data_IF_601726565462
#
_entry.id   IF_601726565462
#
_cell.length_a   1.000
_cell.length_b   1.000
_cell.length_c   1.000
_cell.angle_alpha   90.00
_cell.angle_beta   90.00
_cell.angle_gamma   90.00
#
_symmetry.space_group_name_H-M   'P 1'
#
loop_
_entity.id
_entity.type
_entity.pdbx_description
1 polymer ?
#
# COMPACT_ATOMS: atom_id res chain seq x y z
N UNK A 1 -48.77 55.56 21.84
CA UNK A 1 -48.36 54.55 22.13
C UNK A 1 -46.78 53.70 21.29
N UNK A 2 -45.83 53.89 21.46
CA UNK A 2 -44.76 53.60 20.68
C UNK A 2 -44.46 52.11 20.90
N UNK A 3 -44.13 51.22 19.79
CA UNK A 3 -43.40 49.81 20.15
C UNK A 3 -42.49 49.93 19.36
N UNK A 4 -41.22 50.10 19.75
CA UNK A 4 -39.79 50.38 19.93
C UNK A 4 -39.52 48.74 19.50
N UNK A 5 -39.19 48.60 18.31
CA UNK A 5 -38.62 46.53 17.98
C UNK A 5 -36.36 47.25 17.58
N UNK A 6 -36.33 46.88 18.50
CA UNK A 6 -34.82 47.05 18.37
C UNK A 6 -34.14 46.30 18.09
N UNK A 7 -33.30 46.99 17.00
CA UNK A 7 -31.93 46.44 16.50
C UNK A 7 -32.20 45.34 14.94
N UNK A 8 -31.71 45.81 13.69
CA UNK A 8 -30.46 45.73 13.44
C UNK A 8 -29.70 44.26 13.24
N UNK A 9 -29.23 43.75 11.95
CA UNK A 9 -28.77 44.57 10.74
C UNK A 9 -28.19 43.73 8.98
N UNK A 10 -28.77 44.49 8.41
CA UNK A 10 -27.72 44.28 6.76
C UNK A 10 -27.78 42.96 6.32
N UNK A 11 -28.34 42.82 5.63
CA UNK A 11 -27.95 42.16 4.12
C UNK A 11 -26.59 42.51 3.63
N UNK A 12 -25.57 41.45 4.02
CA UNK A 12 -24.39 41.57 3.01
C UNK A 12 -24.00 40.31 2.53
N UNK A 13 -23.53 39.47 1.76
CA UNK A 13 -23.32 38.52 1.45
C UNK A 13 -21.80 38.48 0.78
N UNK A 14 -21.00 37.59 1.92
CA UNK A 14 -19.37 37.86 0.74
C UNK A 14 -19.07 36.55 0.16
N UNK A 15 -19.33 36.45 -1.03
CA UNK A 15 -18.35 35.81 -2.41
C UNK A 15 -18.46 34.36 -2.13
N UNK A 16 -19.32 33.86 -2.95
CA UNK A 16 -19.10 32.74 -3.50
C UNK A 16 -17.56 32.64 -4.25
N UNK A 17 -16.45 32.06 -3.01
CA UNK A 17 -15.03 31.35 -3.68
C UNK A 17 -15.49 30.29 -4.00
N UNK A 18 -15.01 29.15 -4.74
CA UNK A 18 -14.69 27.85 -4.84
C UNK A 18 -13.38 27.55 -3.95
N UNK A 19 -13.91 26.75 -3.05
CA UNK A 19 -13.12 25.64 -2.90
C UNK A 19 -13.49 24.36 -3.30
N UNK A 20 -13.35 23.73 -4.79
CA UNK A 20 -13.27 22.27 -4.37
C UNK A 20 -12.18 22.09 -3.97
N UNK A 21 -12.57 21.36 -2.63
CA UNK A 21 -11.62 20.72 -1.99
C UNK A 21 -12.25 19.42 -2.18
N UNK A 22 -11.12 19.39 -2.78
CA UNK A 22 -11.18 17.77 -3.09
C UNK A 22 -11.32 16.68 -2.92
N UNK A 23 -12.15 15.46 -3.00
CA UNK A 23 -12.28 14.29 -1.28
C UNK A 23 -11.11 14.15 -0.86
N UNK A 24 -9.82 14.43 -1.15
CA UNK A 24 -8.46 14.06 -0.74
C UNK A 24 -8.26 15.35 0.46
N UNK A 25 -8.78 16.38 0.78
CA UNK A 25 -8.51 17.43 1.43
C UNK A 25 -9.04 17.08 2.85
N UNK A 26 -10.43 15.95 2.83
CA UNK A 26 -11.11 16.03 3.96
C UNK A 26 -10.37 14.52 4.56
N UNK A 27 -9.57 14.22 3.89
CA UNK A 27 -9.17 12.81 4.70
C UNK A 27 -7.95 13.17 5.24
N UNK A 28 -7.58 14.39 5.20
CA UNK A 28 -5.73 15.04 5.81
C UNK A 28 -6.43 15.16 7.95
N UNK A 29 -7.77 15.32 8.10
CA UNK A 29 -8.12 16.05 8.79
C UNK A 29 -8.17 14.84 10.22
N UNK A 30 -9.10 13.60 9.89
CA UNK A 30 -8.94 12.74 10.55
C UNK A 30 -7.09 11.77 10.64
N UNK A 31 -6.96 11.97 12.08
CA UNK A 31 -5.78 11.18 12.19
C UNK A 31 -6.12 9.39 11.40
N UNK A 32 -6.31 9.52 10.55
CA UNK A 32 -6.47 8.11 9.99
C UNK A 32 -4.74 7.70 9.93
N UNK A 33 -4.32 6.58 10.42
CA UNK A 33 -2.75 6.41 9.75
C UNK A 33 -2.71 6.37 8.25
N UNK A 34 -2.22 7.70 7.81
CA UNK A 34 -1.32 7.18 6.39
C UNK A 34 -0.40 6.23 6.64
N UNK A 35 -0.29 5.11 7.38
CA UNK A 35 0.45 4.03 7.39
C UNK A 35 0.54 4.18 5.52
N UNK A 36 1.85 3.75 5.30
CA UNK A 36 2.57 3.85 3.98
C UNK A 36 2.20 2.47 3.45
N UNK A 37 1.17 2.20 2.56
CA UNK A 37 0.72 1.23 1.82
C UNK A 37 1.70 0.72 0.95
N UNK A 38 2.69 0.41 1.38
CA UNK A 38 3.71 0.13 0.45
C UNK A 38 4.98 -0.88 1.09
N UNK A 39 5.85 -1.18 -0.26
CA UNK A 39 6.98 -2.06 0.01
C UNK A 39 7.51 -1.18 0.29
N UNK A 40 8.49 -1.42 1.85
CA UNK A 40 9.37 -0.73 2.48
C UNK A 40 10.51 -0.26 1.26
N UNK A 41 11.30 -1.38 1.14
CA UNK A 41 12.69 -1.71 0.59
C UNK A 41 12.61 -2.90 -0.38
N UNK A 42 13.53 -3.11 -1.42
CA UNK A 42 13.76 -4.18 -2.06
C UNK A 42 15.31 -4.55 -1.88
N UNK A 43 15.72 -5.74 -1.52
CA UNK A 43 16.67 -6.07 -1.47
C UNK A 43 17.37 -6.66 -3.28
N UNK A 44 16.66 -6.15 -3.94
CA UNK A 44 16.95 -6.89 -5.21
C UNK A 44 16.57 -5.22 -6.51
N UNK A 45 17.83 -4.87 -7.34
CA UNK A 45 17.61 -3.72 -8.39
C UNK A 45 16.46 -4.86 -9.51
N UNK A 46 16.43 -5.72 -9.69
CA UNK A 46 15.56 -6.46 -10.51
C UNK A 46 14.36 -6.67 -9.94
N UNK A 47 13.96 -6.89 -8.87
CA UNK A 47 12.76 -6.81 -8.45
C UNK A 47 12.32 -5.81 -8.25
N UNK A 48 12.81 -4.85 -8.08
CA UNK A 48 12.25 -3.11 -8.10
C UNK A 48 12.35 -2.70 -9.16
N UNK A 49 12.77 -3.11 -10.15
CA UNK A 49 12.89 -2.90 -11.63
C UNK A 49 11.42 -3.56 -12.25
N UNK A 50 10.99 -4.71 -11.81
CA UNK A 50 9.69 -5.13 -12.15
C UNK A 50 9.17 -4.43 -11.92
N UNK A 51 8.91 -4.12 -10.43
CA UNK A 51 7.94 -3.33 -9.47
C UNK A 51 7.52 -2.49 -10.11
N UNK A 52 8.75 -1.60 -10.57
CA UNK A 52 8.67 0.14 -11.60
C UNK A 52 7.63 -0.19 -12.57
N UNK A 53 6.99 -1.58 -13.28
CA UNK A 53 7.09 -2.26 -14.42
C UNK A 53 7.85 -1.77 -15.68
N UNK A 54 9.22 -2.07 -15.17
CA UNK A 54 10.49 -2.68 -16.06
C UNK A 54 10.52 -3.86 -16.97
N UNK A 55 10.38 -4.25 -17.68
CA UNK A 55 10.68 -5.48 -18.36
C UNK A 55 12.25 -6.13 -18.01
N UNK A 56 12.30 -6.84 -17.07
CA UNK A 56 13.40 -7.66 -16.49
C UNK A 56 13.09 -9.39 -17.13
N UNK A 57 14.40 -9.61 -18.00
CA UNK A 57 14.94 -10.68 -18.73
C UNK A 57 15.02 -12.16 -18.18
N UNK A 58 15.40 -11.86 -17.02
CA UNK A 58 15.40 -13.05 -15.85
C UNK A 58 13.57 -13.33 -15.34
N UNK A 59 13.14 -12.20 -15.51
CA UNK A 59 11.21 -12.73 -14.79
C UNK A 59 10.47 -12.80 -15.88
N UNK A 60 10.42 -12.55 -17.08
CA UNK A 60 10.03 -12.78 -18.67
C UNK A 60 9.02 -14.13 -18.45
N UNK A 61 8.57 -15.16 -18.34
CA UNK A 61 8.19 -16.21 -18.07
C UNK A 61 6.80 -15.97 -17.12
N UNK A 62 7.64 -15.25 -15.74
CA UNK A 62 6.79 -14.97 -14.30
C UNK A 62 6.59 -13.33 -14.52
N UNK A 63 6.94 -12.99 -14.95
CA UNK A 63 6.26 -11.83 -14.95
C UNK A 63 5.02 -10.90 -14.79
N UNK A 64 4.11 -11.36 -15.44
CA UNK A 64 2.15 -10.97 -14.90
C UNK A 64 1.94 -11.48 -13.83
N UNK A 65 2.28 -12.60 -13.28
CA UNK A 65 1.88 -13.13 -12.01
C UNK A 65 2.70 -12.77 -11.00
N UNK A 66 4.29 -12.84 -10.93
CA UNK A 66 5.00 -11.67 -9.69
C UNK A 66 4.44 -10.01 -9.94
N UNK A 67 4.09 -9.32 -10.74
CA UNK A 67 3.92 -8.50 -10.93
C UNK A 67 2.20 -7.74 -9.87
N UNK A 68 1.59 -8.87 -9.83
CA UNK A 68 -0.18 -8.87 -9.13
C UNK A 68 0.59 -9.69 -7.37
N UNK A 69 1.52 -10.46 -7.65
CA UNK A 69 1.94 -10.92 -6.40
C UNK A 69 2.88 -9.44 -5.06
N UNK A 70 3.50 -8.98 -5.58
CA UNK A 70 4.14 -7.24 -5.28
C UNK A 70 3.10 -6.61 -5.24
N UNK A 71 2.06 -6.69 -6.56
CA UNK A 71 0.69 -5.56 -5.72
C UNK A 71 0.12 -5.95 -4.86
N UNK A 72 -0.26 -6.71 -4.38
CA UNK A 72 -0.87 -7.15 -3.78
C UNK A 72 0.29 -7.19 -1.82
N UNK A 73 1.28 -7.50 -2.01
CA UNK A 73 2.31 -7.46 -0.92
C UNK A 73 2.22 -5.55 -0.67
N UNK A 74 2.70 -4.59 -1.97
CA UNK A 74 2.22 -3.34 -1.66
C UNK A 74 0.72 -2.84 -0.77
N UNK A 75 -0.41 -3.50 -1.07
CA UNK A 75 -1.71 -3.16 -0.43
C UNK A 75 -1.59 -3.60 0.59
N UNK A 76 -1.33 -4.82 0.84
CA UNK A 76 -1.51 -5.73 2.30
C UNK A 76 -1.01 -4.57 3.69
N UNK A 77 -2.12 -4.68 4.83
CA UNK A 77 -2.10 -3.92 5.87
C UNK A 77 -1.29 -4.87 6.45
N UNK A 78 -1.56 -6.01 7.02
CA UNK A 78 -1.77 -7.38 7.72
C UNK A 78 -1.22 -8.39 6.78
N UNK A 79 0.17 -9.19 7.71
CA UNK A 79 0.24 -10.23 6.97
C UNK A 79 -0.63 -10.87 6.82
N UNK A 80 -1.83 -11.20 7.29
CA UNK A 80 -3.07 -12.02 7.34
C UNK A 80 -3.87 -11.89 5.96
N UNK A 81 -3.66 -10.41 5.28
CA UNK A 81 -4.36 -10.48 4.06
C UNK A 81 -4.15 -10.75 3.01
N UNK A 82 -2.75 -11.25 3.03
CA UNK A 82 -1.70 -12.11 1.89
C UNK A 82 -1.97 -13.47 2.36
N UNK A 83 -3.23 -14.02 2.89
CA UNK A 83 -3.58 -15.38 3.09
C UNK A 83 -4.71 -15.89 1.70
N UNK A 84 -5.77 -14.46 1.59
CA UNK A 84 -6.47 -14.57 0.89
C UNK A 84 -6.07 -13.91 -0.59
N UNK A 85 -5.96 -14.87 -2.16
CA UNK A 85 -6.47 -15.79 -1.79
C UNK A 85 -5.88 -17.12 -1.78
N UNK A 86 -6.53 -17.97 -1.55
CA UNK A 86 -5.66 -19.46 -0.71
C UNK A 86 -4.55 -20.14 -1.16
N UNK A 87 -4.00 -19.95 -2.57
CA UNK A 87 -2.74 -20.16 -3.32
C UNK A 87 -1.57 -19.31 -2.73
N UNK A 88 -1.48 -18.42 -1.89
CA UNK A 88 -0.49 -17.62 -0.96
C UNK A 88 -0.05 -18.66 0.56
N UNK A 89 0.77 -20.00 0.29
CA UNK A 89 0.71 -20.73 1.09
C UNK A 89 2.01 -19.94 2.25
N UNK A 90 1.52 -18.87 2.63
CA UNK A 90 2.73 -18.02 3.87
C UNK A 90 3.34 -18.71 4.96
N UNK A 91 4.99 -19.36 4.62
CA UNK A 91 5.24 -20.63 5.55
C UNK A 91 6.57 -19.18 6.29
N UNK A 92 6.29 -19.15 7.76
CA UNK A 92 7.18 -18.62 8.31
C UNK A 92 8.21 -19.17 8.16
N UNK A 93 9.59 -18.91 8.47
CA UNK A 93 10.49 -19.63 8.13
C UNK A 93 11.01 -19.63 9.53
N UNK A 94 11.61 -20.86 9.93
CA UNK A 94 11.91 -21.18 11.34
C UNK A 94 13.19 -21.03 11.46
N UNK A 95 14.08 -20.48 12.39
CA UNK A 95 15.60 -20.08 12.73
C UNK A 95 15.77 -18.95 13.14
N UNK A 96 16.78 -18.58 12.62
CA UNK A 96 17.50 -17.01 12.95
C UNK A 96 16.77 -15.79 12.02
N UNK A 97 15.77 -16.71 11.54
CA UNK A 97 15.06 -15.70 10.01
C UNK A 97 13.60 -16.13 10.24
N UNK A 98 13.18 -15.30 11.43
CA UNK A 98 11.80 -16.01 12.29
C UNK A 98 10.74 -14.40 11.55
N UNK A 99 11.44 -13.58 10.95
CA UNK A 99 10.68 -12.68 10.62
C UNK A 99 10.73 -12.45 9.29
N UNK A 100 11.24 -13.66 8.32
CA UNK A 100 10.82 -13.73 6.86
C UNK A 100 9.53 -14.72 6.15
N UNK A 101 9.05 -14.14 5.38
CA UNK A 101 8.22 -14.22 5.35
C UNK A 101 8.20 -15.03 3.43
N UNK A 102 7.35 -15.43 2.54
CA UNK A 102 7.32 -16.05 1.32
C UNK A 102 6.05 -16.55 0.80
N UNK A 103 5.88 -16.06 -0.51
CA UNK A 103 4.74 -15.85 -1.64
C UNK A 103 5.06 -16.44 -2.58
N UNK A 104 4.38 -17.75 -2.82
CA UNK A 104 4.50 -18.59 -3.88
C UNK A 104 4.00 -17.81 -5.24
N UNK A 105 5.37 -17.68 -6.35
CA UNK A 105 4.44 -17.10 -7.79
C UNK A 105 4.37 -18.13 -8.32
N UNK A 106 5.22 -18.93 -8.89
CA UNK A 106 4.87 -20.57 -9.12
C UNK A 106 5.61 -21.73 -9.15
N UNK A 107 6.12 -22.97 -9.70
CA UNK A 107 6.78 -24.06 -8.75
C UNK A 107 8.08 -23.27 -8.42
N UNK A 108 8.67 -22.30 -9.16
CA UNK A 108 10.48 -22.17 -9.31
C UNK A 108 10.61 -21.19 -7.97
N UNK A 109 9.26 -20.45 -8.22
CA UNK A 109 10.14 -18.73 -8.28
C UNK A 109 8.83 -18.09 -6.23
N UNK A 110 9.57 -17.52 -5.84
CA UNK A 110 9.18 -16.87 -4.83
C UNK A 110 9.62 -15.37 -4.48
N UNK A 111 8.53 -14.75 -3.88
CA UNK A 111 8.34 -13.68 -3.40
C UNK A 111 9.20 -13.87 -1.89
N UNK A 112 10.52 -13.25 -1.56
CA UNK A 112 10.66 -13.59 -0.11
C UNK A 112 10.46 -12.05 0.58
N UNK A 113 10.65 -11.74 1.72
CA UNK A 113 10.26 -10.32 2.23
C UNK A 113 10.66 -10.41 3.88
N UNK A 114 10.63 -9.63 4.56
CA UNK A 114 10.42 -9.33 5.80
C UNK A 114 9.46 -8.44 6.19
N UNK A 115 8.77 -8.57 7.27
CA UNK A 115 7.70 -8.00 8.36
C UNK A 115 7.82 -7.42 9.06
N UNK A 116 7.82 -5.95 8.80
CA UNK A 116 8.11 -4.97 10.08
C UNK A 116 6.93 -4.56 10.41
N UNK A 117 6.93 -3.39 11.80
CA UNK A 117 5.85 -3.01 12.03
C UNK A 117 5.18 -1.59 11.44
N UNK A 118 6.06 -1.64 10.39
CA UNK A 118 6.02 -0.34 8.83
C UNK A 118 5.50 -1.06 7.57
N UNK A 119 5.22 -1.95 7.40
CA UNK A 119 5.25 -3.05 6.21
C UNK A 119 6.05 -4.29 6.16
N UNK A 120 5.98 -4.50 4.67
CA UNK A 120 7.26 -5.39 4.02
C UNK A 120 8.16 -4.68 3.93
N UNK A 121 9.45 -5.11 4.06
CA UNK A 121 10.79 -4.73 3.60
C UNK A 121 11.97 -5.70 3.22
N UNK A 122 12.66 -5.53 2.64
CA UNK A 122 13.82 -6.47 1.83
C UNK A 122 12.90 -7.44 0.78
N UNK A 123 12.38 -6.67 0.13
CA UNK A 123 11.81 -7.51 -0.58
C UNK A 123 12.22 -7.74 -2.29
N UNK A 124 12.43 -9.62 -1.95
CA UNK A 124 13.28 -10.12 -3.39
C UNK A 124 12.24 -11.01 -4.37
N UNK A 125 12.59 -11.39 -5.78
CA UNK A 125 12.20 -12.17 -6.10
C UNK A 125 13.43 -13.64 -6.14
N UNK A 126 13.28 -14.95 -5.39
CA UNK A 126 13.91 -16.17 -6.07
C UNK A 126 13.59 -17.13 -6.58
N UNK A 127 14.69 -17.46 -7.17
CA UNK A 127 14.49 -19.04 -7.49
C UNK A 127 14.89 -20.15 -5.92
N UNK A 128 13.86 -20.86 -6.36
CA UNK A 128 14.15 -21.90 -5.33
C UNK A 128 14.77 -23.35 -5.43
N UNK A 129 14.90 -23.91 -6.64
CA UNK A 129 15.55 -24.45 -6.63
C UNK A 129 17.07 -24.67 -7.15
#
# INVERSE_FOLDING_TARGET
MLIDFHGNCAFSLPNFMTYRASLWDTIRLLHIPLYSMAILSFACADTQSLFDGKRVGRFVNIERVAMRKLAMLNRAVTLQDLRVPPGNRLKPLTGDRATQHSIRIDDQFRVCFVWLADGPANVRIIDYH
#
